data_IF_308020202586
#
_entry.id   IF_308020202586
#
_cell.length_a   1.000
_cell.length_b   1.000
_cell.length_c   1.000
_cell.angle_alpha   90.00
_cell.angle_beta   90.00
_cell.angle_gamma   90.00
#
_symmetry.space_group_name_H-M   'P 1'
#
loop_
_entity.id
_entity.type
_entity.pdbx_description
1 polymer ?
#
# COMPACT_ATOMS: atom_id res chain seq x y z
N UNK A 1 -5.68 -0.77 12.80
CA UNK A 1 -5.81 -1.47 13.32
C UNK A 1 -6.04 -3.01 12.83
N UNK A 2 -5.80 -4.20 13.45
CA UNK A 2 -5.50 -5.59 13.14
C UNK A 2 -7.07 -5.88 13.15
N UNK A 3 -7.51 -6.47 12.11
CA UNK A 3 -8.63 -7.24 11.70
C UNK A 3 -10.15 -6.75 10.92
N UNK A 4 -9.72 -5.98 9.21
CA UNK A 4 -10.67 -5.38 8.81
C UNK A 4 -10.40 -5.78 6.85
N UNK A 5 -9.34 -5.38 7.00
CA UNK A 5 -8.80 -5.66 5.67
C UNK A 5 -7.67 -7.03 5.04
N UNK A 6 -7.36 -7.69 4.94
CA UNK A 6 -6.67 -8.53 4.37
C UNK A 6 -5.99 -8.42 3.35
N UNK A 7 -4.59 -8.52 2.85
CA UNK A 7 -4.36 -8.66 1.40
C UNK A 7 -4.98 -10.01 0.65
N UNK A 8 -4.52 -9.72 -1.17
CA UNK A 8 -4.70 -11.16 -1.64
C UNK A 8 -4.32 -12.31 -1.14
N UNK A 9 -2.68 -12.02 -0.26
CA UNK A 9 -2.84 -13.17 0.42
C UNK A 9 -3.34 -13.96 1.52
N UNK A 10 -4.45 -13.40 1.63
CA UNK A 10 -5.14 -13.19 3.11
C UNK A 10 -4.19 -12.99 4.17
N UNK A 11 -3.58 -11.93 4.20
CA UNK A 11 -2.26 -11.62 5.18
C UNK A 11 -3.11 -10.11 5.44
N UNK A 12 -2.61 -9.82 7.00
CA UNK A 12 -2.92 -8.27 7.10
C UNK A 12 -2.47 -7.45 7.77
N UNK A 13 -1.42 -6.25 7.04
CA UNK A 13 -0.59 -5.70 6.96
C UNK A 13 -1.25 -4.12 7.78
N UNK A 14 -0.47 -3.13 8.10
CA UNK A 14 -0.67 -2.52 8.46
C UNK A 14 0.56 -1.20 8.24
N UNK A 15 0.20 -0.10 8.31
CA UNK A 15 0.81 1.00 7.76
C UNK A 15 0.50 2.25 9.38
N UNK A 16 1.46 2.67 9.41
CA UNK A 16 1.16 4.19 10.53
C UNK A 16 2.06 5.30 10.18
N UNK A 17 2.25 6.32 10.29
CA UNK A 17 2.52 7.60 10.53
C UNK A 17 2.65 8.31 11.85
N UNK A 18 3.36 8.85 12.32
CA UNK A 18 3.19 9.97 13.06
C UNK A 18 4.59 11.22 13.06
N UNK A 19 4.11 12.19 13.34
CA UNK A 19 4.44 13.91 13.24
C UNK A 19 4.29 14.42 14.48
N UNK A 20 5.76 15.18 14.73
CA UNK A 20 5.59 15.95 15.91
C UNK A 20 5.94 17.68 15.06
N UNK A 21 4.94 18.09 15.27
CA UNK A 21 4.91 19.40 15.08
C UNK A 21 5.50 20.33 15.60
N UNK A 22 6.20 20.33 16.48
CA UNK A 22 7.30 21.01 16.73
C UNK A 22 8.50 20.73 16.57
N UNK A 23 8.93 19.67 17.14
CA UNK A 23 10.48 19.26 15.87
C UNK A 23 10.47 19.04 14.71
N UNK A 24 9.03 18.80 14.02
CA UNK A 24 9.01 18.57 12.46
C UNK A 24 9.86 17.11 12.34
N UNK A 25 9.97 15.92 13.51
CA UNK A 25 10.16 14.60 13.61
C UNK A 25 9.07 14.07 12.90
N UNK A 26 9.60 12.88 12.14
CA UNK A 26 8.31 12.01 11.65
C UNK A 26 8.94 10.34 11.63
N UNK A 27 8.20 9.95 12.17
CA UNK A 27 8.57 8.14 12.13
C UNK A 27 7.38 7.92 11.39
N UNK A 28 7.98 6.31 10.34
CA UNK A 28 6.26 5.64 9.98
C UNK A 28 7.01 3.99 10.26
N UNK A 29 6.06 3.40 9.50
CA UNK A 29 6.09 1.59 9.25
C UNK A 29 4.79 1.46 8.00
N UNK A 30 5.31 0.45 7.32
CA UNK A 30 4.61 0.37 6.10
C UNK A 30 4.57 -1.08 6.14
N UNK A 31 3.63 -2.00 5.22
CA UNK A 31 3.68 -3.20 5.30
C UNK A 31 4.00 -4.22 6.32
N UNK A 32 4.16 -3.45 8.00
CA UNK A 32 4.05 -4.07 9.24
C UNK A 32 3.14 -5.17 9.13
N UNK A 33 4.05 -6.66 9.66
CA UNK A 33 3.17 -7.63 9.99
C UNK A 33 3.07 -7.86 11.69
N UNK A 34 2.39 -8.69 11.98
CA UNK A 34 2.26 -9.54 13.00
C UNK A 34 2.29 -8.17 14.63
N UNK A 35 2.44 -7.22 14.15
CA UNK A 35 2.23 -6.35 15.06
C UNK A 35 1.18 -5.30 15.72
N UNK A 36 0.04 -5.63 16.52
CA UNK A 36 -0.63 -4.48 16.30
C UNK A 36 -1.18 -2.88 16.46
N UNK A 37 0.47 -2.62 17.05
CA UNK A 37 0.28 -1.45 17.61
C UNK A 37 1.22 -0.73 16.74
N UNK A 38 0.90 -0.67 15.49
CA UNK A 38 1.46 -0.20 14.11
C UNK A 38 2.08 1.37 14.58
N UNK A 39 1.02 2.50 15.33
CA UNK A 39 1.07 3.63 15.66
C UNK A 39 2.57 4.20 16.88
N UNK A 40 2.72 2.70 17.53
CA UNK A 40 3.52 2.97 18.39
C UNK A 40 4.71 2.26 18.14
N UNK A 41 5.00 1.74 17.05
CA UNK A 41 6.09 1.26 16.35
C UNK A 41 6.68 2.52 15.39
N UNK A 42 5.70 3.28 14.86
CA UNK A 42 5.54 4.43 13.70
C UNK A 42 6.79 5.86 14.71
N UNK A 43 6.14 5.70 16.00
CA UNK A 43 6.56 6.65 16.98
C UNK A 43 8.24 5.95 17.48
N UNK A 44 8.32 4.94 17.44
CA UNK A 44 9.62 4.06 18.28
C UNK A 44 10.27 4.36 16.91
N UNK A 45 10.31 4.28 15.99
CA UNK A 45 10.88 4.96 14.46
C UNK A 45 11.50 6.31 14.80
N UNK A 46 10.67 7.18 14.93
CA UNK A 46 10.95 8.73 15.28
C UNK A 46 12.10 8.58 16.26
N UNK A 47 11.89 8.40 17.22
CA UNK A 47 12.40 8.42 18.56
C UNK A 47 13.68 7.74 18.66
N UNK A 48 13.95 6.40 17.95
CA UNK A 48 15.30 5.71 18.48
C UNK A 48 15.78 5.44 17.05
N UNK A 49 16.02 6.04 15.83
CA UNK A 49 16.40 5.80 14.52
C UNK A 49 16.76 7.12 14.04
N UNK A 50 17.50 7.14 12.46
CA UNK A 50 17.81 8.40 12.03
C UNK A 50 17.20 8.27 10.75
N UNK A 51 16.43 7.31 10.42
CA UNK A 51 15.29 7.04 9.45
C UNK A 51 14.08 7.44 9.58
N UNK A 52 13.68 7.86 8.98
CA UNK A 52 11.62 8.25 8.94
C UNK A 52 10.62 7.25 8.39
N UNK A 53 11.21 5.85 7.44
CA UNK A 53 10.26 4.48 7.33
C UNK A 53 11.23 3.42 7.47
N UNK A 54 10.23 2.28 8.32
CA UNK A 54 10.37 0.95 8.20
C UNK A 54 10.00 0.28 7.45
N UNK A 55 9.79 -0.65 6.74
CA UNK A 55 8.93 -1.70 6.02
C UNK A 55 9.11 -3.10 6.21
N UNK A 56 8.22 -3.90 5.76
CA UNK A 56 7.78 -5.26 5.98
C UNK A 56 8.53 -5.51 7.33
N UNK A 57 8.84 -7.11 7.00
CA UNK A 57 8.96 -8.07 8.60
C UNK A 57 10.46 -7.21 9.05
N UNK A 58 11.14 -6.05 8.60
CA UNK A 58 12.05 -5.82 9.20
C UNK A 58 11.76 -4.66 10.14
N UNK A 59 10.87 -4.01 9.50
CA UNK A 59 9.70 -3.14 10.82
C UNK A 59 8.92 -3.86 11.66
N UNK A 60 8.40 -5.13 11.65
CA UNK A 60 8.23 -6.17 12.77
C UNK A 60 9.22 -6.16 13.40
N UNK A 61 10.28 -6.61 12.75
CA UNK A 61 11.77 -7.09 14.10
C UNK A 61 11.84 -5.89 14.83
N UNK A 62 11.76 -5.11 13.86
CA UNK A 62 12.22 -3.59 14.92
C UNK A 62 11.31 -3.18 16.17
N UNK A 63 9.95 -3.04 15.88
CA UNK A 63 9.12 -3.12 17.07
C UNK A 63 9.28 -3.75 18.04
N UNK A 64 9.36 -4.91 17.74
CA UNK A 64 9.34 -6.53 18.60
C UNK A 64 10.77 -6.02 19.15
N UNK A 65 11.62 -5.79 18.62
CA UNK A 65 13.26 -5.10 19.21
C UNK A 65 13.26 -4.01 20.60
N UNK A 66 12.15 -3.43 19.90
CA UNK A 66 12.19 -2.13 21.02
C UNK A 66 10.96 -2.11 22.09
N UNK A 67 10.20 -3.69 22.17
CA UNK A 67 9.58 -3.99 23.10
C UNK A 67 7.99 -4.19 23.11
N UNK A 68 8.15 -4.20 21.31
CA UNK A 68 6.24 -4.48 21.22
C UNK A 68 5.76 -5.68 21.32
N UNK A 69 4.86 -6.28 21.69
CA UNK A 69 4.26 -7.40 21.47
C UNK A 69 4.06 -8.00 20.34
N UNK A 70 4.58 -9.36 19.70
CA UNK A 70 4.31 -9.71 18.86
C UNK A 70 5.61 -11.04 18.44
N UNK A 71 5.24 -11.79 17.94
CA UNK A 71 4.42 -11.63 16.34
C UNK A 71 3.55 -12.72 17.15
N UNK A 72 2.01 -11.82 16.41
CA UNK A 72 0.63 -12.18 16.60
C UNK A 72 -0.24 -12.04 15.43
N UNK A 73 -0.75 -12.86 15.56
CA UNK A 73 -1.91 -13.21 14.06
C UNK A 73 -2.41 -11.89 14.09
N UNK A 74 -2.27 -10.98 13.22
CA UNK A 74 -3.41 -9.59 13.08
C UNK A 74 -4.85 -10.25 12.39
N UNK A 75 -4.95 -11.22 11.63
CA UNK A 75 -6.33 -11.53 10.92
C UNK A 75 -7.51 -12.20 12.12
N UNK A 76 -8.85 -11.62 11.91
CA UNK A 76 -9.84 -11.68 12.06
C UNK A 76 -10.75 -12.61 11.56
N UNK A 77 -11.35 -13.60 12.80
CA UNK A 77 -12.84 -14.64 11.36
C UNK A 77 -13.00 -14.09 10.58
N UNK A 78 -13.75 -12.84 10.92
CA UNK A 78 -14.38 -11.82 9.58
C UNK A 78 -13.68 -11.72 8.13
N UNK A 79 -11.94 -11.31 8.66
CA UNK A 79 -11.10 -11.10 7.48
C UNK A 79 -10.84 -12.23 7.22
N UNK A 80 -10.55 -13.56 7.12
CA UNK A 80 -10.74 -14.86 6.63
C UNK A 80 -11.57 -14.87 6.30
N UNK A 81 -12.64 -15.20 6.48
CA UNK A 81 -14.10 -15.27 6.06
C UNK A 81 -14.13 -14.55 4.25
N UNK A 82 -13.84 -13.20 4.79
CA UNK A 82 -14.02 -12.26 3.66
C UNK A 82 -12.93 -12.40 2.03
N UNK A 83 -11.79 -12.78 2.80
CA UNK A 83 -11.00 -13.26 1.72
C UNK A 83 -11.23 -14.33 1.41
N UNK A 84 -11.76 -15.99 1.85
CA UNK A 84 -12.09 -16.89 1.15
C UNK A 84 -13.52 -16.75 0.79
N UNK A 85 -14.27 -16.00 0.94
CA UNK A 85 -15.54 -15.63 0.00
C UNK A 85 -15.12 -14.70 -1.42
N UNK A 86 -14.10 -13.88 -1.43
CA UNK A 86 -13.16 -13.19 -2.66
C UNK A 86 -12.55 -14.21 -3.27
N UNK A 87 -12.02 -15.57 -2.69
CA UNK A 87 -10.94 -16.10 -3.60
C UNK A 87 -12.24 -17.48 -3.89
N UNK A 88 -13.38 -17.79 -3.77
CA UNK A 88 -14.07 -18.62 -4.41
C UNK A 88 -14.81 -17.37 -5.54
N UNK A 89 -14.70 -16.27 -5.75
CA UNK A 89 -15.59 -15.63 -6.52
C UNK A 89 -14.14 -15.17 -7.61
N UNK A 90 -13.58 -15.54 -7.83
CA UNK A 90 -12.52 -15.46 -8.92
C UNK A 90 -11.68 -14.64 -8.64
N UNK A 91 -11.03 -14.10 -7.39
CA UNK A 91 -10.60 -12.88 -6.87
C UNK A 91 -10.42 -11.32 -7.66
N UNK A 92 -11.72 -11.39 -8.02
CA UNK A 92 -12.60 -10.14 -8.35
C UNK A 92 -13.76 -9.40 -7.08
N UNK A 93 -13.63 -8.48 -6.82
CA UNK A 93 -12.85 -7.21 -7.88
C UNK A 93 -11.40 -6.92 -7.05
N UNK A 94 -10.59 -6.95 -7.64
CA UNK A 94 -9.13 -6.32 -7.69
C UNK A 94 -8.14 -5.27 -7.99
N UNK A 95 -7.14 -5.22 -7.84
CA UNK A 95 -6.39 -3.76 -7.77
C UNK A 95 -5.65 -4.15 -9.22
N UNK A 96 -5.68 -5.56 -9.86
CA UNK A 96 -4.55 -5.47 -10.75
C UNK A 96 -5.35 -4.86 -12.11
N UNK A 97 -4.52 -4.31 -12.99
CA UNK A 97 -5.05 -4.14 -14.50
C UNK A 97 -4.12 -3.95 -15.97
N UNK A 98 -4.68 -4.95 -16.83
CA UNK A 98 -4.14 -4.74 -17.90
C UNK A 98 -3.25 -6.67 -17.53
N UNK A 99 -3.73 -7.28 -17.06
CA UNK A 99 -3.43 -8.50 -16.60
C UNK A 99 -4.23 -9.68 -16.90
N UNK A 100 -3.73 -10.83 -16.86
CA UNK A 100 -4.54 -12.45 -17.04
C UNK A 100 -3.68 -13.31 -16.30
N UNK A 101 -4.63 -13.97 -14.92
CA UNK A 101 -4.55 -14.30 -13.85
C UNK A 101 -3.82 -16.06 -15.43
N UNK A 102 -2.93 -16.72 -13.98
CA UNK A 102 -2.44 -17.88 -14.57
C UNK A 102 -3.78 -19.12 -14.18
N UNK A 103 -4.89 -18.91 -13.31
CA UNK A 103 -5.65 -19.76 -13.14
C UNK A 103 -6.66 -18.97 -12.45
N UNK A 104 -7.65 -19.05 -12.15
CA UNK A 104 -8.53 -18.55 -11.04
C UNK A 104 -8.15 -17.13 -10.66
N UNK A 105 -7.54 -16.84 -10.06
CA UNK A 105 -6.61 -16.20 -9.26
C UNK A 105 -4.97 -15.86 -9.68
N UNK A 106 -4.22 -15.36 -9.07
CA UNK A 106 -3.07 -14.72 -9.63
C UNK A 106 -1.74 -15.92 -9.61
N UNK A 107 -0.77 -16.01 -9.79
CA UNK A 107 0.21 -14.97 -10.44
C UNK A 107 -0.20 -14.36 -11.70
N UNK A 108 -0.53 -13.10 -11.68
CA UNK A 108 -1.18 -12.00 -12.75
C UNK A 108 -0.19 -12.06 -13.60
N UNK A 109 0.08 -12.02 -14.97
CA UNK A 109 1.30 -11.87 -16.19
C UNK A 109 0.30 -10.52 -17.12
N UNK A 110 1.11 -9.69 -17.43
CA UNK A 110 0.51 -8.36 -17.89
C UNK A 110 -0.09 -9.04 -19.75
N UNK A 111 -1.08 -8.33 -19.91
CA UNK A 111 -1.82 -8.67 -21.24
C UNK A 111 -1.22 -7.55 -22.31
N UNK A 112 -1.07 -7.98 -23.25
CA UNK A 112 -0.34 -7.13 -24.61
C UNK A 112 0.64 -6.54 -24.09
N UNK A 113 1.51 -7.20 -23.17
CA UNK A 113 3.40 -6.71 -22.98
C UNK A 113 3.47 -5.65 -24.77
N UNK A 114 3.50 -4.69 -24.65
CA UNK A 114 4.18 -3.58 -25.79
C UNK A 114 5.42 -4.40 -25.99
N UNK A 115 5.60 -5.00 -27.24
CA UNK A 115 6.87 -5.43 -27.42
C UNK A 115 7.85 -4.20 -27.18
N UNK A 116 8.54 -4.41 -26.36
CA UNK A 116 9.53 -2.76 -26.10
C UNK A 116 9.60 -1.44 -26.89
N UNK A 117 8.83 -1.10 -26.64
CA UNK A 117 9.46 0.04 -27.52
C UNK A 117 11.10 0.94 -27.59
N UNK A 118 11.73 0.41 -26.82
CA UNK A 118 13.17 0.70 -26.63
C UNK A 118 14.16 -0.44 -27.32
N UNK A 119 13.66 -1.77 -27.36
CA UNK A 119 14.32 -2.62 -28.23
C UNK A 119 13.77 -2.37 -29.81
N UNK A 120 12.75 -1.84 -29.69
CA UNK A 120 12.02 -1.41 -31.33
C UNK A 120 13.54 -0.73 -32.13
N UNK A 121 13.96 0.19 -31.37
CA UNK A 121 14.67 0.93 -31.79
C UNK A 121 16.17 0.81 -32.05
N UNK A 122 16.76 -0.31 -31.69
CA UNK A 122 18.09 -0.70 -31.37
C UNK A 122 17.83 -2.40 -32.63
N UNK A 123 18.02 -1.89 -33.91
CA UNK A 123 18.83 -2.05 -34.51
C UNK A 123 18.21 -2.46 -35.95
N UNK A 124 18.20 -0.87 -36.72
CA UNK A 124 18.98 -0.47 -38.04
C UNK A 124 18.61 0.73 -38.21
N UNK A 125 19.80 1.23 -38.60
CA UNK A 125 20.60 2.81 -38.54
C UNK A 125 19.36 3.70 -39.14
N UNK A 126 19.17 4.97 -38.04
CA UNK A 126 18.86 5.81 -38.48
C UNK A 126 17.88 6.85 -36.98
N UNK A 127 18.52 7.78 -36.77
CA UNK A 127 18.44 8.50 -35.19
C UNK A 127 16.94 9.14 -35.61
N UNK A 128 15.71 8.99 -34.45
CA UNK A 128 14.86 9.38 -34.45
C UNK A 128 15.21 10.24 -33.06
N UNK A 129 14.49 11.88 -33.19
CA UNK A 129 14.52 12.82 -32.12
C UNK A 129 13.46 12.63 -30.98
N UNK A 130 13.31 13.02 -29.99
CA UNK A 130 12.52 13.19 -28.75
C UNK A 130 10.97 13.93 -29.50
N UNK A 131 10.75 14.46 -30.59
CA UNK A 131 10.03 15.88 -30.53
C UNK A 131 8.68 14.62 -31.40
N UNK A 132 9.52 13.64 -31.91
CA UNK A 132 7.75 12.74 -32.60
C UNK A 132 7.31 11.96 -32.45
N UNK A 133 7.22 12.27 -31.35
CA UNK A 133 6.89 11.35 -30.15
C UNK A 133 5.27 11.41 -29.82
N UNK A 134 5.30 12.85 -29.61
CA UNK A 134 4.31 14.01 -29.08
C UNK A 134 3.02 13.59 -29.78
N UNK A 135 3.40 13.77 -31.29
CA UNK A 135 2.21 14.08 -31.88
C UNK A 135 0.59 12.85 -32.35
N UNK A 136 1.93 11.23 -32.27
CA UNK A 136 1.36 10.28 -32.49
C UNK A 136 0.07 9.63 -31.41
N UNK A 137 -0.65 10.59 -30.14
CA UNK A 137 -0.91 9.54 -29.25
C UNK A 137 -2.62 9.83 -29.19
N UNK A 138 -2.53 8.54 -30.19
CA UNK A 138 -4.35 8.17 -30.19
C UNK A 138 -4.29 6.82 -29.97
N UNK A 139 -4.09 6.41 -29.31
CA UNK A 139 -4.18 4.82 -28.81
C UNK A 139 -5.35 4.43 -27.46
N UNK A 140 -6.10 4.40 -27.92
CA UNK A 140 -7.15 2.69 -26.96
C UNK A 140 -7.68 4.13 -25.62
N UNK A 141 -8.70 4.06 -25.55
CA UNK A 141 -9.70 4.92 -24.30
C UNK A 141 -9.63 3.68 -23.22
N UNK A 142 -8.97 4.20 -21.90
CA UNK A 142 -9.14 3.41 -20.96
C UNK A 142 -10.47 2.42 -20.81
N UNK A 143 -10.44 1.43 -20.98
CA UNK A 143 -11.65 0.72 -20.55
C UNK A 143 -12.04 1.06 -18.90
N UNK A 144 -13.01 1.60 -18.91
CA UNK A 144 -14.03 2.37 -17.90
C UNK A 144 -14.35 1.17 -16.62
N UNK A 145 -13.29 0.71 -16.05
CA UNK A 145 -13.31 0.08 -14.94
C UNK A 145 -13.72 0.81 -13.76
N UNK A 146 -14.82 0.87 -13.56
CA UNK A 146 -15.36 1.47 -12.62
C UNK A 146 -14.80 1.22 -10.95
N UNK A 147 -14.14 1.51 -10.70
CA UNK A 147 -13.69 1.44 -9.51
C UNK A 147 -14.59 1.37 -8.31
N UNK A 148 -15.16 0.59 -8.37
CA UNK A 148 -16.66 1.17 -7.21
C UNK A 148 -15.60 1.49 -6.09
N UNK A 149 -16.24 2.83 -5.69
CA UNK A 149 -15.49 3.56 -4.25
C UNK A 149 -15.04 2.97 -3.73
N UNK A 150 -14.29 3.51 -3.09
CA UNK A 150 -13.56 3.36 -1.42
C UNK A 150 -15.26 3.48 -0.89
N UNK A 151 -15.38 2.37 -0.01
CA UNK A 151 -16.85 2.26 0.61
C UNK A 151 -16.69 2.26 1.92
N UNK A 152 -17.43 2.86 2.60
CA UNK A 152 -17.47 2.88 4.79
C UNK A 152 -16.73 1.34 4.93
N UNK A 153 -17.06 0.08 3.88
CA UNK A 153 -16.76 -1.21 4.52
C UNK A 153 -15.67 -1.39 4.40
N UNK A 154 -14.80 -0.81 3.49
CA UNK A 154 -13.43 -0.94 3.07
C UNK A 154 -12.60 -0.22 2.96
N UNK A 155 -12.27 0.32 4.02
CA UNK A 155 -10.89 0.70 4.73
C UNK A 155 -10.64 1.45 6.44
N UNK A 156 -10.24 0.72 7.00
CA UNK A 156 -10.28 0.42 8.31
C UNK A 156 -9.20 1.88 8.62
N UNK A 157 -9.20 3.18 8.45
CA UNK A 157 -8.12 4.48 8.83
C UNK A 157 -8.57 5.12 9.69
N UNK A 158 -7.79 5.06 10.84
CA UNK A 158 -7.92 6.34 12.03
C UNK A 158 -6.94 7.32 11.43
N UNK A 159 -7.38 8.37 11.69
CA UNK A 159 -6.20 9.99 11.67
C UNK A 159 -6.71 10.30 12.72
N UNK A 160 -5.54 11.14 13.35
CA UNK A 160 -5.71 12.36 14.44
C UNK A 160 -5.00 12.97 14.95
N UNK A 161 -5.53 14.57 14.39
CA UNK A 161 -4.77 15.44 14.92
C UNK A 161 -4.92 16.32 16.19
N UNK A 162 -3.90 16.58 16.79
CA UNK A 162 -4.11 17.21 18.54
C UNK A 162 -3.62 18.61 18.01
N UNK A 163 -3.84 19.26 19.47
CA UNK A 163 -3.21 20.68 19.55
C UNK A 163 -3.27 20.79 21.10
N UNK A 164 -2.24 21.31 21.78
CA UNK A 164 -2.05 21.09 22.99
C UNK A 164 -2.26 22.83 23.68
N UNK A 165 -2.42 22.82 24.65
CA UNK A 165 -2.74 24.74 25.15
C UNK A 165 -1.31 25.21 24.73
N UNK A 166 -0.56 24.87 24.50
CA UNK A 166 1.08 25.57 24.33
C UNK A 166 0.78 25.73 22.78
N UNK A 167 0.13 25.57 21.71
CA UNK A 167 -0.01 25.58 20.54
C UNK A 167 0.92 24.84 19.99
N UNK A 168 1.20 23.33 19.92
CA UNK A 168 1.85 22.80 19.73
C UNK A 168 1.30 21.42 18.89
N UNK A 169 1.54 21.02 17.68
CA UNK A 169 0.77 20.36 17.01
C UNK A 169 1.50 18.88 17.02
N UNK A 170 0.19 17.78 17.21
CA UNK A 170 0.70 16.28 16.81
C UNK A 170 0.06 16.30 15.46
N UNK A 171 -0.10 15.14 14.85
CA UNK A 171 -0.53 14.31 13.55
C UNK A 171 -0.36 12.73 13.47
N UNK A 172 -1.50 11.67 13.58
CA UNK A 172 -0.45 10.45 13.86
C UNK A 172 -2.22 9.74 12.79
N UNK A 173 -1.70 8.96 11.80
CA UNK A 173 -2.37 8.48 10.77
C UNK A 173 -2.07 6.49 11.39
N UNK A 174 -2.83 5.74 10.94
CA UNK A 174 -2.80 4.40 10.82
C UNK A 174 -3.95 3.78 10.13
N UNK A 175 -3.52 2.86 9.25
CA UNK A 175 -4.30 1.98 8.36
C UNK A 175 -4.29 0.50 8.15
N UNK A 176 -5.03 -0.78 8.14
CA UNK A 176 -4.50 -1.80 7.10
C UNK A 176 -4.34 -1.94 5.98
N UNK A 177 -5.01 -0.33 5.01
CA UNK A 177 -4.96 -0.26 3.96
C UNK A 177 -6.66 -0.69 3.36
N UNK A 178 -6.47 -1.03 1.80
CA UNK A 178 -7.56 -1.66 1.00
C UNK A 178 -7.47 -2.97 1.25
N UNK A 179 -8.95 -3.19 0.90
CA UNK A 179 -9.24 -5.36 0.85
C UNK A 179 -8.55 -5.38 0.13
N UNK A 180 -8.10 -6.84 -0.12
CA UNK A 180 -7.73 -7.81 -1.07
C UNK A 180 -6.39 -6.66 -2.20
N UNK A 181 -5.73 -5.49 -1.76
CA UNK A 181 -4.71 -4.60 -2.06
C UNK A 181 -3.64 -5.93 -2.41
N UNK A 182 -2.64 -5.74 -3.27
CA UNK A 182 -1.28 -6.54 -3.66
C UNK A 182 -0.58 -6.11 -2.71
N UNK A 183 0.42 -7.47 -2.14
CA UNK A 183 0.90 -7.82 -1.22
C UNK A 183 2.05 -6.84 -1.11
N UNK A 184 2.56 -6.15 -0.07
CA UNK A 184 3.29 -4.68 -0.26
C UNK A 184 2.84 -3.81 -0.71
N UNK A 185 1.90 -3.17 -1.28
CA UNK A 185 1.20 -2.15 -1.54
C UNK A 185 1.24 -1.32 0.06
N UNK A 186 1.31 -0.18 0.09
CA UNK A 186 1.43 0.48 1.37
C UNK A 186 0.56 1.82 1.00
N UNK A 187 -0.32 2.38 2.00
CA UNK A 187 -1.38 2.89 1.81
C UNK A 187 -1.51 4.58 2.18
N UNK A 188 -0.27 4.74 3.00
CA UNK A 188 -0.38 6.39 3.97
C UNK A 188 0.75 7.39 3.65
N UNK A 189 1.09 6.90 2.35
CA UNK A 189 1.96 7.86 1.83
C UNK A 189 1.74 8.93 1.02
N UNK A 190 0.96 8.67 -0.28
CA UNK A 190 0.64 9.19 -1.57
C UNK A 190 -0.76 9.22 -1.81
N UNK A 191 -1.25 10.73 -0.81
CA UNK A 191 -2.76 11.06 -1.37
C UNK A 191 -2.54 12.91 -0.57
N UNK A 192 -1.46 13.18 -0.89
CA UNK A 192 -1.09 14.67 -0.23
C UNK A 192 -0.28 15.07 -2.18
N UNK A 193 -1.59 15.56 -2.88
CA UNK A 193 -1.32 16.03 -3.73
C UNK A 193 -1.93 17.74 -3.73
N UNK A 194 -0.78 18.57 -2.76
CA UNK A 194 -1.08 20.16 -2.99
C UNK A 194 -1.47 20.49 -4.41
#
# INVERSE_FOLDING_TARGET
GPGGSPDEDGETTLDALIMNGKTMEIGAVAAMRYVKDAIMAAKLVMEHTGHTLLVGEKATSFAISMGLAGPTNLSSPESIEKWSNWRQNNCQPNFWKNVAPAGNCGPYHPINIPKDPVKSAVWENQGITCQEWLENDNLLEPTNSHFNSVNRHNHDTISMAVIDKMGHVAVGTSTNGATFKIPGRTGILLEASF
#
